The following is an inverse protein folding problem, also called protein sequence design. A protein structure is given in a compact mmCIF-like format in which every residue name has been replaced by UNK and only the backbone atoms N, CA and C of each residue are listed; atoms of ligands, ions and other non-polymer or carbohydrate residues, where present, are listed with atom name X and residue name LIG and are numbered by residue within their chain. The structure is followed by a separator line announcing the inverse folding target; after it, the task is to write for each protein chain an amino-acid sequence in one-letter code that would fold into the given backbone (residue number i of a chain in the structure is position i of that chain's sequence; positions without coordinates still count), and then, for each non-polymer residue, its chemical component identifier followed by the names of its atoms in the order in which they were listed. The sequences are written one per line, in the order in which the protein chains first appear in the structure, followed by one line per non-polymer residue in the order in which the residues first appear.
data_IF_638633049695
#
_entry.id   IF_638633049695
#
_cell.length_a   1.000
_cell.length_b   1.000
_cell.length_c   1.000
_cell.angle_alpha   90.00
_cell.angle_beta   90.00
_cell.angle_gamma   90.00
#
_symmetry.space_group_name_H-M   'P 1'
#
loop_
_entity.id
_entity.type
_entity.pdbx_description
1 polymer ?
#
# COMPACT_ATOMS: atom_id res chain seq x y z
N UNK A 1 1.61 -46.70 -19.05
CA UNK A 1 1.54 -45.46 -18.03
C UNK A 1 1.40 -44.47 -18.44
N UNK A 2 0.15 -43.55 -18.02
CA UNK A 2 -0.14 -42.18 -18.16
C UNK A 2 0.15 -41.44 -17.34
N UNK A 3 1.13 -40.60 -17.66
CA UNK A 3 1.34 -39.21 -16.58
C UNK A 3 0.15 -38.49 -16.86
N UNK A 4 -0.76 -37.54 -16.21
CA UNK A 4 -1.55 -36.98 -16.25
C UNK A 4 -0.87 -35.60 -16.09
N UNK A 5 -1.33 -34.42 -17.00
CA UNK A 5 -0.10 -33.51 -15.93
C UNK A 5 -0.81 -32.63 -14.89
N UNK A 6 -0.88 -32.88 -13.57
CA UNK A 6 -1.45 -32.13 -12.44
C UNK A 6 -1.33 -30.57 -13.13
N UNK A 7 -2.38 -29.58 -13.41
CA UNK A 7 -2.19 -28.29 -13.74
C UNK A 7 -2.20 -27.95 -12.36
N UNK A 8 -1.40 -27.41 -11.73
CA UNK A 8 -1.06 -26.41 -10.46
C UNK A 8 -2.00 -24.88 -10.89
N UNK A 9 -3.25 -25.12 -9.74
CA UNK A 9 -3.82 -23.95 -10.09
C UNK A 9 -2.91 -23.06 -8.93
N UNK A 10 -2.08 -21.87 -9.55
CA UNK A 10 -1.61 -21.07 -8.52
C UNK A 10 -2.91 -19.97 -8.38
N UNK A 11 -3.23 -19.80 -7.32
CA UNK A 11 -4.40 -18.80 -6.77
C UNK A 11 -3.34 -17.57 -6.32
N UNK A 12 -3.34 -16.74 -7.61
CA UNK A 12 -2.78 -15.42 -7.19
C UNK A 12 -3.35 -14.97 -6.16
N UNK A 13 -2.89 -14.62 -4.84
CA UNK A 13 -3.52 -13.67 -4.02
C UNK A 13 -2.94 -12.36 -4.20
N UNK A 14 -3.85 -11.06 -4.15
CA UNK A 14 -2.76 -9.86 -4.28
C UNK A 14 -2.69 -9.46 -3.28
N UNK A 15 -1.64 -9.01 -2.92
CA UNK A 15 -1.02 -8.40 -1.62
C UNK A 15 -2.05 -7.60 -0.87
N UNK A 16 -2.46 -7.95 0.61
CA UNK A 16 -3.34 -7.43 1.31
C UNK A 16 -2.85 -5.97 0.89
N UNK A 17 -3.70 -5.21 0.93
CA UNK A 17 -3.43 -4.02 0.40
C UNK A 17 -1.53 -2.73 0.71
N UNK A 18 -1.09 -2.84 -0.49
CA UNK A 18 -0.02 -2.29 -0.25
C UNK A 18 0.13 -0.90 0.36
N UNK A 19 0.71 -0.56 1.53
CA UNK A 19 1.22 0.65 2.34
C UNK A 19 1.55 1.53 1.49
N UNK A 20 0.86 2.56 0.50
CA UNK A 20 0.94 3.97 -0.22
C UNK A 20 2.25 4.36 0.16
N UNK A 21 2.90 4.47 -1.01
CA UNK A 21 4.24 4.94 -1.22
C UNK A 21 3.84 6.85 -1.80
N UNK A 22 4.59 7.73 -0.15
CA UNK A 22 4.30 8.71 -1.04
C UNK A 22 5.72 9.25 -1.51
N UNK A 23 5.67 9.91 -2.40
CA UNK A 23 6.78 10.71 -3.13
C UNK A 23 6.45 12.40 -3.04
N UNK A 24 6.90 12.88 -2.61
CA UNK A 24 7.05 14.72 -2.27
C UNK A 24 8.08 15.39 -3.48
N UNK A 25 8.37 16.44 -3.89
CA UNK A 25 8.90 17.11 -4.28
C UNK A 25 10.01 18.13 -3.60
N UNK A 26 10.98 17.78 -4.68
CA UNK A 26 12.36 18.19 -3.63
C UNK A 26 12.41 19.46 -3.19
N UNK A 27 11.69 20.30 -3.74
CA UNK A 27 11.71 21.49 -3.49
C UNK A 27 10.57 22.16 -2.58
N UNK A 28 9.38 20.95 -2.20
CA UNK A 28 7.86 21.04 -1.38
C UNK A 28 8.61 21.27 -0.24
N UNK A 29 7.71 22.30 0.46
CA UNK A 29 7.62 22.28 2.11
C UNK A 29 7.45 21.21 2.33
N UNK A 30 8.59 20.35 3.66
CA UNK A 30 8.26 19.32 4.14
C UNK A 30 7.20 19.17 4.90
N UNK A 31 7.02 20.30 5.90
CA UNK A 31 5.25 20.06 6.80
C UNK A 31 4.27 20.25 6.06
N UNK A 32 4.23 20.95 4.41
CA UNK A 32 3.13 20.39 3.89
C UNK A 32 2.87 19.33 2.79
N UNK A 33 4.09 18.58 2.56
CA UNK A 33 4.20 17.28 2.32
C UNK A 33 3.46 16.26 3.37
N UNK A 34 3.95 16.57 4.71
CA UNK A 34 3.82 15.89 5.65
C UNK A 34 1.67 15.94 5.93
N UNK A 35 1.46 16.76 5.54
CA UNK A 35 -0.34 17.51 5.85
C UNK A 35 -0.71 16.72 4.57
N UNK A 36 -0.47 16.70 3.94
CA UNK A 36 -1.09 16.10 2.99
C UNK A 36 -1.42 14.35 3.02
N UNK A 37 0.02 14.21 3.51
CA UNK A 37 0.14 12.81 3.83
C UNK A 37 -0.96 12.11 4.71
N UNK A 38 -0.95 12.80 6.06
CA UNK A 38 -1.92 12.98 6.95
C UNK A 38 -3.26 12.34 6.58
N UNK A 39 -3.70 13.47 5.68
CA UNK A 39 -4.73 13.75 4.87
C UNK A 39 -5.20 12.65 4.04
N UNK A 40 -4.34 12.10 3.31
CA UNK A 40 -4.82 11.15 2.29
C UNK A 40 -5.01 9.64 3.24
N UNK A 41 -4.05 9.42 4.49
CA UNK A 41 -3.85 8.49 5.43
C UNK A 41 -5.23 8.07 6.06
N UNK A 42 -5.76 9.31 6.43
CA UNK A 42 -7.48 9.44 6.97
C UNK A 42 -8.15 9.40 6.21
N UNK A 43 -8.15 9.88 5.01
CA UNK A 43 -9.45 10.37 4.02
C UNK A 43 -9.49 8.78 3.18
N UNK A 44 -8.45 8.28 2.59
CA UNK A 44 -8.33 6.84 2.02
C UNK A 44 -8.35 5.74 2.63
N UNK A 45 -7.47 5.67 3.68
CA UNK A 45 -7.21 4.26 3.79
C UNK A 45 -7.86 4.09 5.38
N UNK A 46 -8.49 5.20 5.91
CA UNK A 46 -9.16 5.71 7.50
C UNK A 46 -8.07 4.82 8.51
N UNK A 47 -6.91 5.40 8.15
CA UNK A 47 -5.64 4.89 9.48
C UNK A 47 -5.88 5.87 9.94
N UNK A 48 -5.92 5.66 12.24
CA UNK A 48 -5.67 6.21 12.82
C UNK A 48 -4.09 6.86 12.95
N UNK A 49 -4.32 8.13 13.74
CA UNK A 49 -3.03 8.13 14.19
C UNK A 49 -1.84 6.98 13.93
N UNK A 50 -2.45 6.26 15.18
CA UNK A 50 -1.59 4.72 15.93
C UNK A 50 -1.02 4.07 14.34
N UNK A 51 -1.77 4.03 13.35
CA UNK A 51 -1.37 3.58 12.33
C UNK A 51 -0.10 4.37 11.47
N UNK A 52 -0.04 5.95 11.56
CA UNK A 52 0.78 5.96 10.80
C UNK A 52 1.91 6.39 11.37
N UNK A 53 2.06 6.27 13.00
CA UNK A 53 2.67 6.19 13.87
C UNK A 53 3.71 5.54 14.73
N UNK A 54 3.25 4.25 13.74
CA UNK A 54 3.51 2.90 14.22
C UNK A 54 5.13 1.35 13.59
#
# INVERSE_FOLDING_TARGET
MGYTPQTIHTIVIPPSAAIPTFSGNVSENPRQFLIRVKEYAETINHWNDQVLLN
#
